data_IF_364203816267
#
_entry.id   IF_364203816267
#
_cell.length_a   1.000
_cell.length_b   1.000
_cell.length_c   1.000
_cell.angle_alpha   90.00
_cell.angle_beta   90.00
_cell.angle_gamma   90.00
#
_symmetry.space_group_name_H-M   'P 1'
#
loop_
_entity.id
_entity.type
_entity.pdbx_description
1 polymer ?
#
# COMPACT_ATOMS: atom_id res chain seq x y z
N UNK A 1 -7.52 0.17 6.17
CA UNK A 1 -6.79 0.34 7.57
C UNK A 1 -5.33 0.84 7.02
N UNK A 2 -4.51 2.16 7.61
CA UNK A 2 -3.32 2.40 7.77
C UNK A 2 -2.48 1.51 8.41
N UNK A 3 -1.47 1.20 7.37
CA UNK A 3 0.06 0.08 7.89
C UNK A 3 0.98 1.02 8.56
N UNK A 4 1.08 2.44 7.57
CA UNK A 4 1.83 3.14 8.03
C UNK A 4 1.39 4.63 8.59
N UNK A 5 2.18 5.40 9.19
CA UNK A 5 2.01 6.98 9.37
C UNK A 5 1.62 7.87 8.04
N UNK A 6 1.33 8.79 8.14
CA UNK A 6 1.38 9.72 6.88
C UNK A 6 2.81 10.07 6.76
N UNK A 7 3.34 9.68 5.49
CA UNK A 7 4.76 10.15 4.88
C UNK A 7 5.02 11.19 3.61
N UNK A 8 4.31 11.90 4.10
CA UNK A 8 4.13 13.46 3.75
C UNK A 8 2.95 13.68 2.70
N UNK A 9 2.90 12.53 1.75
CA UNK A 9 2.04 12.23 0.29
C UNK A 9 1.22 10.64 0.07
N UNK A 10 1.81 9.54 1.35
CA UNK A 10 1.21 8.71 0.80
C UNK A 10 1.23 7.59 2.13
N UNK A 11 0.77 6.90 1.89
CA UNK A 11 0.37 5.35 2.57
C UNK A 11 0.47 4.08 2.28
N UNK A 12 0.91 3.02 2.82
CA UNK A 12 0.17 1.86 2.83
C UNK A 12 -1.02 1.38 3.64
N UNK A 13 -2.34 0.78 2.77
CA UNK A 13 -3.50 0.79 3.29
C UNK A 13 -3.76 -0.59 3.00
N UNK A 14 -3.59 -1.44 4.31
CA UNK A 14 -4.93 -2.92 4.25
C UNK A 14 -5.98 -3.00 4.64
N UNK A 15 -6.29 -3.56 3.59
CA UNK A 15 -8.00 -4.24 2.95
C UNK A 15 -8.06 -5.66 4.05
N UNK A 16 -8.97 -5.42 4.79
CA UNK A 16 -9.61 -6.11 5.73
C UNK A 16 -9.97 -7.78 5.40
N UNK A 17 -10.61 -7.45 4.45
CA UNK A 17 -11.54 -7.79 3.40
C UNK A 17 -11.12 -9.21 2.60
N UNK A 18 -9.90 -9.07 2.23
CA UNK A 18 -9.49 -10.00 1.25
C UNK A 18 -7.89 -9.87 1.25
N UNK A 19 -7.58 -9.14 2.59
CA UNK A 19 -5.97 -9.06 2.76
C UNK A 19 -4.91 -8.44 2.03
N UNK A 20 -5.75 -7.93 1.17
CA UNK A 20 -4.62 -6.95 -0.25
C UNK A 20 -3.81 -5.85 0.61
N UNK A 21 -2.91 -5.29 0.43
CA UNK A 21 -2.62 -3.89 0.63
C UNK A 21 -2.13 -3.06 -0.59
N UNK A 22 -2.92 -1.43 -0.16
CA UNK A 22 -2.53 -0.93 -1.48
C UNK A 22 -1.24 0.11 -1.29
N UNK A 23 -0.77 0.72 -2.09
CA UNK A 23 0.11 1.97 -1.68
C UNK A 23 -1.08 2.97 -2.10
N UNK A 24 -0.89 4.12 -1.51
CA UNK A 24 -1.38 5.01 -1.18
C UNK A 24 -1.05 6.27 -1.59
N UNK A 25 -1.53 7.38 -2.36
CA UNK A 25 -0.96 8.48 -3.03
C UNK A 25 -2.67 9.25 -2.47
N UNK A 26 -2.08 10.47 -1.60
CA UNK A 26 -2.80 11.71 -1.69
C UNK A 26 -3.93 12.32 -3.31
N UNK A 27 -2.95 12.28 -4.13
CA UNK A 27 -3.15 12.58 -4.96
C UNK A 27 -4.13 11.48 -6.00
N UNK A 28 -4.35 10.30 -5.96
CA UNK A 28 -5.07 9.55 -6.25
C UNK A 28 -5.95 8.78 -5.32
N UNK A 29 -6.42 9.91 -5.00
CA UNK A 29 -7.76 9.77 -4.01
C UNK A 29 -9.17 9.63 -4.68
N UNK A 30 -9.11 10.64 -5.56
CA UNK A 30 -10.86 10.30 -6.58
C UNK A 30 -10.93 9.06 -6.71
N UNK A 31 -9.25 8.49 -7.24
CA UNK A 31 -9.91 7.34 -8.12
C UNK A 31 -9.83 5.71 -6.77
N UNK A 32 -9.25 6.41 -6.14
CA UNK A 32 -9.54 5.27 -5.35
C UNK A 32 -10.04 5.10 -4.27
N UNK A 33 -11.25 6.34 -4.06
CA UNK A 33 -12.78 5.62 -3.70
C UNK A 33 -13.37 5.69 -4.66
N UNK A 34 -13.34 5.31 -6.01
CA UNK A 34 -14.27 4.70 -6.95
C UNK A 34 -14.17 3.42 -7.21
N UNK A 35 -13.04 2.89 -6.34
CA UNK A 35 -12.56 1.35 -6.75
C UNK A 35 -11.30 0.88 -7.41
N UNK A 36 -10.97 2.40 -8.44
CA UNK A 36 -10.00 2.08 -9.44
C UNK A 36 -8.61 1.97 -9.48
N UNK A 37 -8.59 1.50 -8.13
CA UNK A 37 -6.89 1.17 -7.46
C UNK A 37 -6.98 -0.08 -7.73
N UNK A 38 -5.92 -0.54 -8.24
CA UNK A 38 -5.84 -2.31 -7.81
C UNK A 38 -4.64 -2.00 -6.94
N UNK A 39 -4.78 -2.94 -5.86
CA UNK A 39 -3.43 -3.45 -4.42
C UNK A 39 -2.64 -3.83 -5.30
N UNK A 40 -1.62 -2.93 -4.60
CA UNK A 40 0.01 -3.31 -5.40
C UNK A 40 0.82 -4.88 -4.56
N UNK A 41 0.00 -4.81 -3.30
CA UNK A 41 0.21 -6.38 -3.31
C UNK A 41 -1.30 -7.15 -3.04
N UNK A 42 -1.21 -8.40 -3.28
CA UNK A 42 -2.37 -9.20 -3.21
C UNK A 42 -2.80 -9.80 -2.10
N UNK A 43 -1.98 -9.88 -1.14
CA UNK A 43 -1.83 -10.38 -0.03
C UNK A 43 -1.03 -9.37 1.13
N UNK A 44 -1.41 -9.14 2.39
CA UNK A 44 -0.21 -8.53 3.59
C UNK A 44 1.04 -9.25 3.67
N UNK A 45 1.32 -11.09 3.33
CA UNK A 45 2.75 -11.44 3.43
C UNK A 45 3.09 -11.46 2.19
N UNK A 46 3.12 -10.38 1.42
CA UNK A 46 3.72 -10.15 0.05
C UNK A 46 3.86 -8.90 0.39
N UNK A 47 3.35 -8.06 0.55
CA UNK A 47 3.88 -6.44 1.33
C UNK A 47 4.87 -7.39 2.24
N UNK A 48 5.15 -8.05 2.97
CA UNK A 48 5.86 -8.16 4.24
C UNK A 48 7.02 -8.71 3.48
N UNK A 49 7.26 -9.14 2.83
CA UNK A 49 8.66 -9.87 1.90
C UNK A 49 8.86 -8.51 1.80
N UNK A 50 8.54 -7.84 0.52
CA UNK A 50 8.87 -6.60 0.09
C UNK A 50 9.43 -5.41 1.02
N UNK A 51 8.86 -5.42 1.95
CA UNK A 51 8.66 -4.57 3.05
C UNK A 51 9.97 -4.67 3.86
N UNK A 52 10.32 -5.70 4.29
CA UNK A 52 11.83 -6.39 5.13
C UNK A 52 13.11 -6.83 4.45
N UNK A 53 12.09 -6.65 2.56
CA UNK A 53 13.87 -7.56 1.79
C UNK A 53 14.62 -5.99 1.63
N UNK A 54 15.88 -6.61 2.60
CA UNK A 54 17.25 -5.73 2.73
C UNK A 54 17.52 -4.96 0.88
N UNK A 55 17.03 -5.96 0.07
CA UNK A 55 17.42 -5.19 -1.32
C UNK A 55 16.99 -3.99 -2.13
N UNK A 56 15.96 -3.80 -1.31
CA UNK A 56 14.76 -2.71 -2.09
C UNK A 56 14.91 -1.59 -1.40
N UNK A 57 16.74 -0.84 -1.49
CA UNK A 57 17.04 0.08 -1.19
C UNK A 57 16.55 1.19 -2.37
N UNK A 58 16.16 0.93 -3.58
CA UNK A 58 16.06 2.02 -4.36
C UNK A 58 14.48 2.69 -4.20
N UNK A 59 13.46 2.08 -3.22
CA UNK A 59 12.14 2.72 -3.16
C UNK A 59 12.11 3.15 -1.15
N UNK A 60 13.05 3.69 -0.75
CA UNK A 60 13.29 4.04 0.25
C UNK A 60 13.75 5.57 0.58
#
# INVERSE_FOLDING_TARGET
>A
MPLTSDESEGMYLFNKENGSVYDFNLSEHSSFMKGKINPRWKTFNDFLIWYFDENNLDDI
#
